data_IF_927154836730
#
_entry.id   IF_927154836730
#
_cell.length_a   1.000
_cell.length_b   1.000
_cell.length_c   1.000
_cell.angle_alpha   90.00
_cell.angle_beta   90.00
_cell.angle_gamma   90.00
#
_symmetry.space_group_name_H-M   'P 1'
#
loop_
_entity.id
_entity.type
_entity.pdbx_description
1 polymer ?
#
# COMPACT_ATOMS: atom_id res chain seq x y z
N UNK A 1 -17.36 -0.33 -6.64
CA UNK A 1 -17.65 -0.95 -5.78
C UNK A 1 -16.35 -0.86 -4.75
N UNK A 2 -16.44 -1.91 -3.69
CA UNK A 2 -15.15 -0.53 -2.19
C UNK A 2 -14.78 -2.07 -1.92
N UNK A 3 -13.82 -2.87 -1.63
CA UNK A 3 -13.04 -3.92 -0.92
C UNK A 3 -12.23 -3.23 0.10
N UNK A 4 -12.73 -3.88 1.38
CA UNK A 4 -11.63 -3.30 2.24
C UNK A 4 -10.62 -4.70 2.19
N UNK A 5 -9.31 -4.86 2.24
CA UNK A 5 -8.48 -5.62 2.22
C UNK A 5 -7.48 -5.78 3.55
N UNK A 6 -7.93 -4.59 4.64
CA UNK A 6 -6.56 -4.91 5.63
C UNK A 6 -7.12 -3.92 6.65
N UNK A 7 -6.87 -3.38 7.33
CA UNK A 7 -7.53 -2.57 8.80
C UNK A 7 -7.20 -1.24 8.68
N UNK A 8 -6.38 -0.48 7.51
CA UNK A 8 -5.94 0.61 6.93
C UNK A 8 -6.28 0.37 4.84
N UNK A 9 -6.77 -0.34 4.33
CA UNK A 9 -6.34 -0.76 3.42
C UNK A 9 -7.62 -1.25 2.33
N UNK A 10 -8.07 -0.48 1.39
CA UNK A 10 -8.91 0.13 0.38
C UNK A 10 -8.81 -0.02 -0.66
N UNK A 11 -9.34 -1.15 -1.73
CA UNK A 11 -9.37 -0.97 -2.96
C UNK A 11 -10.95 -0.27 -3.27
N UNK A 12 -11.28 0.79 -4.50
CA UNK A 12 -12.33 1.15 -4.31
C UNK A 12 -12.17 1.80 -5.84
N UNK A 13 -12.79 1.63 -6.83
CA UNK A 13 -13.03 1.61 -8.05
C UNK A 13 -13.01 2.98 -8.19
N UNK A 14 -13.64 4.21 -7.51
CA UNK A 14 -13.93 5.35 -7.86
C UNK A 14 -13.04 6.20 -7.09
N UNK A 15 -11.61 5.21 -6.51
CA UNK A 15 -10.98 5.83 -5.73
C UNK A 15 -9.23 5.23 -6.51
N UNK A 16 -8.73 6.31 -7.19
CA UNK A 16 -7.57 5.82 -8.11
C UNK A 16 -7.26 4.43 -8.77
N UNK A 17 -8.81 4.28 -9.05
CA UNK A 17 -8.84 3.11 -10.41
C UNK A 17 -9.17 2.06 -9.34
N UNK A 18 -8.96 1.64 -8.53
CA UNK A 18 -9.28 0.95 -7.83
C UNK A 18 -8.14 -0.07 -7.41
N UNK A 19 -6.72 0.83 -7.33
CA UNK A 19 -5.58 0.80 -6.81
C UNK A 19 -5.97 0.43 -5.22
N UNK A 20 -4.96 0.11 -4.33
CA UNK A 20 -4.67 -0.09 -3.15
C UNK A 20 -4.64 1.33 -2.45
N UNK A 21 -5.49 1.78 -2.04
CA UNK A 21 -4.95 3.19 -0.84
C UNK A 21 -5.31 2.92 0.67
N UNK A 22 -4.71 3.90 1.21
CA UNK A 22 -5.03 4.16 2.55
C UNK A 22 -6.36 4.77 2.93
N UNK A 23 -7.19 3.93 3.94
CA UNK A 23 -8.76 4.56 3.88
C UNK A 23 -8.70 5.86 4.20
N UNK A 24 -9.99 6.66 3.37
CA UNK A 24 -9.93 7.86 4.14
C UNK A 24 -9.04 8.61 3.04
N UNK A 25 -7.95 8.17 2.35
CA UNK A 25 -6.77 8.83 1.88
C UNK A 25 -7.07 8.78 0.07
N UNK A 26 -6.37 9.26 -0.91
CA UNK A 26 -5.65 9.36 -1.93
C UNK A 26 -4.35 8.63 -2.00
N UNK A 27 -3.95 8.24 -1.09
CA UNK A 27 -2.57 7.87 -0.90
C UNK A 27 -2.57 6.54 -1.50
N UNK A 28 -1.62 6.41 -2.51
CA UNK A 28 -1.17 5.08 -3.01
C UNK A 28 -0.67 3.79 -2.17
N UNK A 29 -0.98 3.28 -1.78
CA UNK A 29 0.05 2.24 -0.97
C UNK A 29 1.44 1.96 -1.58
N UNK A 30 1.47 1.48 -3.19
CA UNK A 30 2.59 1.40 -3.87
C UNK A 30 3.80 2.54 -3.72
N UNK A 31 3.00 3.73 -3.83
CA UNK A 31 3.80 4.94 -3.16
C UNK A 31 4.45 5.11 -1.98
N UNK A 32 4.20 5.37 -0.64
CA UNK A 32 4.76 4.69 0.20
C UNK A 32 5.37 3.14 0.33
N UNK A 33 5.54 2.34 -0.31
CA UNK A 33 6.18 1.32 -0.79
C UNK A 33 7.56 1.46 -1.40
N UNK A 34 7.04 2.39 -2.32
CA UNK A 34 8.70 3.01 -3.20
C UNK A 34 9.55 4.24 -2.58
N UNK A 35 8.83 4.81 -1.92
CA UNK A 35 9.54 5.58 -0.78
C UNK A 35 10.21 4.72 0.01
N UNK A 36 9.78 3.25 0.60
CA UNK A 36 10.71 2.93 1.55
C UNK A 36 12.15 2.34 0.84
N UNK A 37 12.00 1.30 -0.51
CA UNK A 37 12.13 1.22 -1.35
C UNK A 37 13.65 2.18 -1.68
N UNK A 38 13.35 3.32 -1.77
CA UNK A 38 14.24 4.39 -2.23
C UNK A 38 15.49 4.49 -0.77
N UNK A 39 15.07 4.07 -0.09
CA UNK A 39 16.04 4.23 1.69
C UNK A 39 15.10 5.46 2.65
N UNK A 40 13.86 6.09 2.40
CA UNK A 40 13.24 6.56 3.74
C UNK A 40 13.07 5.49 4.49
N UNK A 41 13.31 5.87 5.78
CA UNK A 41 12.17 5.24 6.80
C UNK A 41 11.03 5.65 7.04
N UNK A 42 10.20 4.67 7.54
CA UNK A 42 8.74 4.89 7.87
C UNK A 42 8.49 6.59 8.47
N UNK A 43 9.39 6.67 9.69
CA UNK A 43 9.36 7.93 10.02
C UNK A 43 9.30 9.43 9.10
N UNK A 44 9.77 8.97 8.28
CA UNK A 44 10.31 10.41 7.05
C UNK A 44 9.03 10.22 6.41
N UNK A 45 8.87 9.26 5.89
CA UNK A 45 7.49 9.13 4.78
C UNK A 45 6.78 9.75 5.52
N UNK A 46 5.56 9.28 6.64
CA UNK A 46 5.06 9.91 7.38
C UNK A 46 5.29 11.89 7.41
N UNK A 47 6.18 12.35 8.30
CA UNK A 47 6.51 13.41 8.55
C UNK A 47 6.64 14.41 6.90
N UNK A 48 7.27 13.68 6.19
CA UNK A 48 7.76 14.70 5.37
C UNK A 48 7.06 14.47 3.87
N UNK A 49 6.27 13.78 3.76
CA UNK A 49 5.71 13.03 2.26
C UNK A 49 4.15 13.14 2.63
N UNK A 50 4.00 12.11 3.76
CA UNK A 50 1.90 12.03 3.90
C UNK A 50 1.59 12.04 5.30
N UNK A 51 1.36 13.45 6.13
CA UNK A 51 1.99 13.47 7.40
C UNK A 51 0.32 12.71 7.54
N UNK A 52 -1.01 12.35 6.86
CA UNK A 52 -2.03 12.17 6.94
C UNK A 52 -1.71 10.74 7.15
N UNK A 53 -1.01 10.06 7.47
CA UNK A 53 -0.64 8.39 7.84
C UNK A 53 0.22 8.50 8.95
N UNK A 54 -0.17 7.45 9.85
CA UNK A 54 0.65 7.18 10.28
C UNK A 54 1.50 5.62 10.78
N UNK A 55 2.79 5.62 11.57
CA UNK A 55 3.65 4.67 10.88
C UNK A 55 2.64 2.78 11.50
N UNK A 56 1.88 3.11 12.23
CA UNK A 56 0.56 2.09 11.91
C UNK A 56 0.05 1.27 10.76
N UNK A 57 -0.12 2.54 10.11
CA UNK A 57 -1.18 2.49 8.93
C UNK A 57 0.00 1.67 7.69
N UNK A 58 1.48 2.47 7.55
CA UNK A 58 2.37 2.03 6.85
C UNK A 58 2.84 0.71 7.32
N UNK A 59 2.95 -0.04 8.71
CA UNK A 59 2.90 -0.89 9.01
C UNK A 59 2.01 -2.26 8.26
N UNK A 60 1.13 -1.76 8.34
CA UNK A 60 -0.09 -2.79 7.87
C UNK A 60 0.19 -3.08 6.54
N UNK A 61 0.42 -1.62 5.68
CA UNK A 61 0.36 -1.92 4.15
C UNK A 61 1.08 -2.88 4.10
N UNK A 62 2.60 -2.83 4.65
CA UNK A 62 3.68 -3.62 4.54
C UNK A 62 3.31 -4.94 5.04
N UNK A 63 2.52 -5.54 6.09
CA UNK A 63 1.79 -6.91 6.05
C UNK A 63 1.13 -7.25 5.31
N UNK A 64 0.22 -6.43 4.81
CA UNK A 64 -1.19 -6.73 3.55
C UNK A 64 0.06 -7.07 2.20
N UNK A 65 0.81 -6.38 1.77
CA UNK A 65 1.56 -6.74 0.65
C UNK A 65 2.04 -8.17 1.00
N UNK A 66 2.83 -8.53 2.05
CA UNK A 66 3.91 -9.41 2.41
C UNK A 66 2.48 -10.60 2.22
N UNK A 67 1.48 -10.08 2.35
CA UNK A 67 0.42 -11.56 2.41
C UNK A 67 0.12 -11.69 0.80
N UNK A 68 -0.23 -10.82 0.31
CA UNK A 68 -0.10 -10.83 -1.17
C UNK A 68 0.65 -11.54 -1.92
N UNK A 69 1.91 -11.10 -1.59
CA UNK A 69 3.57 -11.62 -2.35
C UNK A 69 2.87 -13.31 -1.87
N UNK A 70 3.19 -13.68 -0.56
CA UNK A 70 3.08 -15.12 -0.40
C UNK A 70 2.52 -15.74 -1.03
N UNK A 71 1.13 -15.27 -1.71
CA UNK A 71 0.16 -15.89 -2.47
C UNK A 71 0.77 -16.55 -3.18
N UNK A 72 1.49 -15.62 -3.90
CA UNK A 72 1.82 -15.98 -5.94
C UNK A 72 2.76 -17.03 -5.65
N UNK A 73 2.78 -17.62 -6.74
CA UNK A 73 3.33 -18.87 -6.94
C UNK A 73 3.78 -18.59 -8.70
N UNK A 74 4.74 -19.40 -8.86
CA UNK A 74 5.18 -19.75 -10.20
C UNK A 74 4.11 -20.07 -11.32
N UNK A 75 3.79 -19.05 -12.59
CA UNK A 75 2.80 -19.43 -13.42
C UNK A 75 1.26 -18.89 -13.20
N UNK A 76 1.48 -18.28 -11.81
CA UNK A 76 -0.04 -17.35 -11.62
C UNK A 76 0.04 -16.46 -11.77
N UNK A 77 1.51 -15.68 -12.11
CA UNK A 77 1.71 -14.54 -11.52
C UNK A 77 2.77 -13.71 -13.05
N UNK A 78 2.38 -12.63 -14.16
CA UNK A 78 2.55 -12.15 -15.17
C UNK A 78 3.38 -11.05 -14.09
N UNK A 79 4.87 -11.18 -14.77
CA UNK A 79 5.66 -10.08 -14.35
C UNK A 79 6.19 -9.73 -15.75
N UNK A 80 5.73 -8.02 -15.70
CA UNK A 80 6.16 -8.01 -17.16
C UNK A 80 7.52 -6.79 -16.35
N UNK A 81 8.42 -7.00 -17.05
CA UNK A 81 9.73 -6.49 -16.80
C UNK A 81 9.43 -4.92 -17.10
#
# INVERSE_FOLDING_TARGET
MRVEVGKYIVLDDEVCHGRPTFKGTRVLVSDVIELLAAGLSIEEVVRDYYPSLDEKMVKDALAWAAKVIRGWRCGEVEVSA
#
